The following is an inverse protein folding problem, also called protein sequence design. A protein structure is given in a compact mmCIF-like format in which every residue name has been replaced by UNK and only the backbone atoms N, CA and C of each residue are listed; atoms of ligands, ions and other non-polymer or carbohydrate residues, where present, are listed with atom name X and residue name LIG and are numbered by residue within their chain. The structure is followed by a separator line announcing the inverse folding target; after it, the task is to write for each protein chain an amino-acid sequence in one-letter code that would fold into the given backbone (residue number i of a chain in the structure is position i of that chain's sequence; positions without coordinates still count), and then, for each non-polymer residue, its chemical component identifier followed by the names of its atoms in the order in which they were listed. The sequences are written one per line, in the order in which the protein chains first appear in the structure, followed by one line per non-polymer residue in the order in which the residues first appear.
data_IF_687967291636
#
_entry.id   IF_687967291636
#
_cell.length_a   1.000
_cell.length_b   1.000
_cell.length_c   1.000
_cell.angle_alpha   90.00
_cell.angle_beta   90.00
_cell.angle_gamma   90.00
#
_symmetry.space_group_name_H-M   'P 1'
#
loop_
_entity.id
_entity.type
_entity.pdbx_description
1 polymer ?
#
# COMPACT_ATOMS: atom_id res chain seq x y z
N UNK A 1 -7.20 1.15 -17.01
CA UNK A 1 -7.41 2.38 -16.43
C UNK A 1 -7.19 3.95 -17.15
N UNK A 2 -8.05 4.50 -17.27
CA UNK A 2 -7.51 5.72 -18.04
C UNK A 2 -6.41 6.20 -17.36
N UNK A 3 -5.67 7.16 -17.74
CA UNK A 3 -4.53 8.04 -16.81
C UNK A 3 -4.71 9.06 -16.41
N UNK A 4 -5.89 9.54 -17.22
CA UNK A 4 -6.76 10.63 -16.33
C UNK A 4 -7.30 10.41 -15.25
N UNK A 5 -7.03 8.83 -14.63
CA UNK A 5 -7.64 8.76 -13.28
C UNK A 5 -6.24 9.07 -12.14
N UNK A 6 -5.34 9.41 -12.78
CA UNK A 6 -4.86 9.82 -11.66
C UNK A 6 -4.62 10.92 -11.01
N UNK A 7 -4.69 10.51 -9.37
CA UNK A 7 -4.60 11.72 -8.64
C UNK A 7 -6.28 11.36 -8.10
N UNK A 8 -7.51 10.70 -8.89
CA UNK A 8 -8.40 10.90 -8.29
C UNK A 8 -9.00 9.60 -7.89
N UNK A 9 -9.55 10.03 -6.88
CA UNK A 9 -10.75 8.94 -6.05
C UNK A 9 -11.07 7.77 -7.14
N UNK A 10 -11.36 6.29 -6.80
CA UNK A 10 -11.61 5.54 -6.97
C UNK A 10 -13.49 5.07 -7.42
N UNK A 11 -13.73 5.56 -8.89
CA UNK A 11 -14.78 5.61 -8.85
C UNK A 11 -16.01 6.11 -8.69
N UNK A 12 -17.07 6.38 -8.30
CA UNK A 12 -18.37 6.68 -8.12
C UNK A 12 -19.11 6.58 -7.26
N UNK A 13 -19.33 4.98 -6.92
CA UNK A 13 -20.07 4.21 -6.17
C UNK A 13 -19.74 3.89 -4.69
N UNK A 14 -18.66 4.87 -4.20
CA UNK A 14 -18.01 4.50 -2.91
C UNK A 14 -17.57 5.18 -3.10
N UNK A 15 -18.08 6.06 -2.07
CA UNK A 15 -16.97 7.32 -1.62
C UNK A 15 -16.07 7.01 -0.11
N UNK A 16 -14.74 7.22 -0.69
CA UNK A 16 -13.88 6.90 0.03
C UNK A 16 -12.29 6.42 -0.47
N UNK A 17 -11.43 6.09 0.32
CA UNK A 17 -10.58 5.81 0.57
C UNK A 17 -10.24 4.15 0.99
N UNK A 18 -10.30 3.56 -0.62
CA UNK A 18 -10.84 1.99 -0.52
C UNK A 18 -9.56 0.90 -0.03
N UNK A 19 -9.03 1.01 -0.95
CA UNK A 19 -7.43 0.66 -0.33
C UNK A 19 -5.97 1.14 -0.66
N UNK A 20 -4.78 0.68 -0.47
CA UNK A 20 -3.56 1.43 0.13
C UNK A 20 -3.45 2.56 -1.38
N UNK A 21 -3.10 3.55 -0.85
CA UNK A 21 -3.40 4.74 -1.40
C UNK A 21 -4.68 5.29 -2.70
N UNK A 22 -5.88 4.80 -2.52
CA UNK A 22 -6.85 5.00 -2.77
C UNK A 22 -7.36 4.53 -3.76
N UNK A 23 -6.64 4.32 -5.00
CA UNK A 23 -6.98 3.91 -6.22
C UNK A 23 -5.89 3.01 -6.56
N UNK A 24 -6.40 2.52 -7.90
CA UNK A 24 -5.69 1.46 -8.75
C UNK A 24 -4.46 2.13 -8.96
N UNK A 25 -4.24 3.19 -9.34
CA UNK A 25 -3.12 4.01 -9.74
C UNK A 25 -2.01 4.42 -8.18
N UNK A 26 -2.87 3.85 -7.34
CA UNK A 26 -1.69 4.29 -6.02
C UNK A 26 -1.36 6.08 -6.07
N UNK A 27 -2.56 6.90 -6.27
CA UNK A 27 -2.38 7.99 -6.49
C UNK A 27 -3.24 9.20 -5.92
N UNK A 28 -4.56 8.80 -4.93
CA UNK A 28 -5.16 9.32 -4.92
C UNK A 28 -4.78 9.28 -2.86
N UNK A 29 -4.65 9.86 -2.68
CA UNK A 29 -4.28 10.53 -0.66
C UNK A 29 -5.22 10.08 0.26
N UNK A 30 -6.43 10.84 -0.31
CA UNK A 30 -7.68 11.54 0.50
C UNK A 30 -8.32 12.61 0.13
N UNK A 31 -9.55 12.91 0.99
CA UNK A 31 -9.91 14.59 1.19
C UNK A 31 -10.16 15.13 1.99
N UNK A 32 -10.14 16.53 1.66
CA UNK A 32 -9.44 17.34 2.91
C UNK A 32 -10.75 18.01 3.35
N UNK A 33 -10.55 18.92 4.29
CA UNK A 33 -9.35 19.60 4.40
C UNK A 33 -8.34 18.49 5.25
N UNK A 34 -6.99 19.49 5.30
CA UNK A 34 -6.11 18.26 6.30
C UNK A 34 -6.19 19.45 7.84
N UNK A 35 -6.61 18.92 8.61
CA UNK A 35 -6.67 20.01 10.52
C UNK A 35 -5.14 20.87 10.52
N UNK A 36 -5.28 21.68 11.01
CA UNK A 36 -4.45 22.90 11.23
C UNK A 36 -3.85 22.71 12.46
N UNK A 37 -4.54 22.44 13.91
CA UNK A 37 -3.58 22.23 14.98
C UNK A 37 -4.74 21.06 15.77
N UNK A 38 -4.06 20.37 15.26
CA UNK A 38 -4.82 18.91 15.51
C UNK A 38 -4.31 17.68 17.06
N UNK A 39 -5.50 17.36 17.54
CA UNK A 39 -5.22 17.17 18.90
C UNK A 39 -5.67 15.59 18.80
N UNK A 40 -5.50 14.75 19.66
CA UNK A 40 -5.40 12.99 19.04
C UNK A 40 -7.09 13.05 19.88
N UNK A 41 -8.25 13.03 18.98
CA UNK A 41 -9.60 13.11 19.81
C UNK A 41 -10.18 11.24 20.54
N UNK A 42 -9.44 10.50 19.79
CA UNK A 42 -9.74 9.04 19.89
C UNK A 42 -8.44 8.13 19.54
N UNK A 43 -8.37 7.11 20.34
CA UNK A 43 -7.73 5.82 20.16
C UNK A 43 -8.17 4.92 20.25
N UNK A 44 -7.80 3.97 19.03
CA UNK A 44 -8.69 2.62 19.06
C UNK A 44 -7.32 1.40 19.18
N UNK A 45 -7.84 0.18 19.81
CA UNK A 45 -8.81 -0.23 20.78
C UNK A 45 -8.75 0.83 21.84
N UNK A 46 -10.13 0.83 22.86
CA UNK A 46 -10.12 1.89 23.71
C UNK A 46 -9.11 1.41 25.10
N UNK A 47 -8.81 0.06 25.36
CA UNK A 47 -8.43 -0.43 25.80
C UNK A 47 -7.83 -2.26 25.50
N UNK A 48 -6.26 -1.95 26.14
CA UNK A 48 -5.53 -3.05 25.60
C UNK A 48 -4.84 -2.58 24.67
N UNK A 49 -3.59 -3.18 23.60
CA UNK A 49 -3.38 -3.01 22.60
C UNK A 49 -3.37 -3.98 21.29
N UNK A 50 -3.55 -3.86 20.14
CA UNK A 50 -3.31 -4.72 18.78
C UNK A 50 -2.19 -5.16 18.69
N UNK A 51 -1.94 -6.40 19.55
CA UNK A 51 -0.99 -6.71 19.80
C UNK A 51 -0.63 -8.58 19.70
N UNK A 52 0.15 -9.11 18.90
CA UNK A 52 -0.06 -10.75 18.77
C UNK A 52 1.25 -11.51 18.62
N UNK A 53 1.42 -12.47 19.08
CA UNK A 53 3.03 -13.12 18.67
C UNK A 53 3.13 -13.34 17.55
N UNK A 54 4.36 -13.31 16.39
CA UNK A 54 4.73 -13.74 15.38
C UNK A 54 5.87 -14.61 15.94
N UNK A 55 5.78 -15.32 14.57
CA UNK A 55 7.09 -15.66 13.94
C UNK A 55 7.86 -15.47 13.09
N UNK A 56 9.14 -15.01 13.22
CA UNK A 56 10.22 -14.46 11.94
C UNK A 56 11.39 -14.80 12.15
N UNK A 57 11.91 -15.68 10.98
CA UNK A 57 12.91 -16.79 11.25
C UNK A 57 13.35 -17.22 11.89
N UNK A 58 11.86 -18.30 12.73
CA UNK A 58 12.09 -19.01 13.40
C UNK A 58 12.30 -18.25 14.96
N UNK A 59 12.33 -17.21 14.84
CA UNK A 59 12.05 -15.90 16.38
C UNK A 59 10.70 -15.60 16.63
N UNK A 60 10.37 -15.87 17.75
CA UNK A 60 8.77 -15.67 18.42
C UNK A 60 9.16 -14.16 18.53
N UNK A 61 8.47 -13.19 18.54
CA UNK A 61 8.30 -11.82 18.92
C UNK A 61 7.44 -10.93 18.54
N UNK A 62 6.71 -10.49 19.91
CA UNK A 62 5.54 -9.59 20.17
C UNK A 62 5.21 -8.13 19.06
N UNK A 63 4.27 -8.19 17.91
CA UNK A 63 4.41 -7.54 17.13
C UNK A 63 3.10 -6.63 17.63
N UNK A 64 2.77 -5.32 17.45
CA UNK A 64 1.84 -4.06 17.77
C UNK A 64 1.66 -3.23 17.33
N UNK A 65 0.50 -2.56 16.67
CA UNK A 65 -0.59 -1.72 15.85
C UNK A 65 -0.10 -2.34 14.65
N UNK A 66 -0.06 -1.22 13.36
CA UNK A 66 -0.26 -1.78 12.08
C UNK A 66 1.00 -1.63 11.20
N UNK A 67 0.97 -2.54 10.50
CA UNK A 67 2.26 -2.81 9.29
C UNK A 67 2.25 -1.73 8.98
N UNK A 68 3.33 -1.39 7.69
CA UNK A 68 4.03 -0.70 6.93
C UNK A 68 3.90 -0.39 5.74
N UNK A 69 3.12 -1.46 5.55
CA UNK A 69 2.36 -1.45 4.28
C UNK A 69 1.17 -1.43 4.58
N UNK A 70 0.60 -1.04 5.48
CA UNK A 70 -0.75 -0.47 6.17
C UNK A 70 -0.98 0.81 6.19
N UNK A 71 -2.55 0.55 5.67
CA UNK A 71 -3.00 2.10 5.38
C UNK A 71 -4.67 1.34 5.68
N UNK A 72 -5.19 2.41 6.53
CA UNK A 72 -6.74 2.05 7.11
C UNK A 72 -7.65 2.07 5.74
N UNK A 73 -8.87 1.28 5.02
CA UNK A 73 -9.40 2.15 4.23
C UNK A 73 -10.60 2.64 5.29
N UNK A 74 -10.95 3.95 4.60
CA UNK A 74 -11.55 4.72 5.06
C UNK A 74 -13.24 5.49 4.03
N UNK A 75 -14.42 4.99 4.12
CA UNK A 75 -15.17 5.45 3.45
C UNK A 75 -16.49 5.37 4.06
N UNK A 76 -17.65 6.00 3.49
CA UNK A 76 -19.03 6.15 3.69
C UNK A 76 -19.86 4.91 3.48
N UNK A 77 -20.61 4.35 4.09
CA UNK A 77 -21.66 3.49 3.83
C UNK A 77 -22.71 3.14 5.02
N UNK A 78 -23.83 3.38 4.69
CA UNK A 78 -24.91 4.03 4.94
C UNK A 78 -24.77 5.20 5.35
N UNK A 79 -25.37 5.52 6.65
CA UNK A 79 -25.18 7.09 7.39
C UNK A 79 -23.80 7.12 7.72
N UNK A 80 -23.27 5.75 8.08
CA UNK A 80 -22.03 6.52 9.06
C UNK A 80 -20.47 6.15 7.84
N UNK A 81 -19.60 6.59 8.86
CA UNK A 81 -18.47 6.66 8.02
C UNK A 81 -17.46 5.33 8.87
N UNK A 82 -17.03 4.70 7.59
CA UNK A 82 -16.10 3.41 8.34
C UNK A 82 -14.78 3.23 8.06
N UNK A 83 -14.01 2.92 8.90
CA UNK A 83 -12.59 2.34 9.46
C UNK A 83 -12.54 0.67 9.17
N UNK A 84 -11.62 0.45 8.10
CA UNK A 84 -11.50 -1.20 8.25
C UNK A 84 -10.30 -1.13 7.71
N UNK A 85 -9.32 -2.06 8.51
CA UNK A 85 -8.09 -2.27 8.80
C UNK A 85 -7.59 -3.38 9.40
N UNK A 86 -6.57 -3.70 8.81
CA UNK A 86 -5.82 -5.22 9.58
C UNK A 86 -4.87 -4.73 10.22
N UNK A 87 -4.39 -5.49 11.51
CA UNK A 87 -2.85 -4.64 12.75
C UNK A 87 -2.63 -6.54 12.85
N UNK A 88 -1.76 -5.75 13.75
CA UNK A 88 -0.95 -7.03 14.42
C UNK A 88 -1.26 -7.61 15.18
N UNK A 89 -2.44 -7.51 15.47
CA UNK A 89 -3.45 -8.38 16.70
C UNK A 89 -4.00 -9.29 16.33
N UNK A 90 -3.62 -9.71 14.69
CA UNK A 90 -3.93 -10.77 13.96
C UNK A 90 -6.07 -10.57 14.10
N UNK A 91 -6.41 -9.38 13.69
CA UNK A 91 -7.23 -9.08 13.26
C UNK A 91 -7.60 -8.42 12.23
N UNK A 92 -9.35 -8.08 11.55
CA UNK A 92 -9.83 -6.77 11.16
C UNK A 92 -10.50 -6.23 11.55
N UNK A 93 -10.14 -5.27 11.68
CA UNK A 93 -11.00 -4.20 12.43
C UNK A 93 -12.12 -3.35 11.53
N UNK A 94 -13.31 -3.07 11.98
CA UNK A 94 -14.51 -2.37 11.50
C UNK A 94 -14.83 -1.16 12.97
N UNK A 95 -14.76 0.30 12.42
CA UNK A 95 -14.34 0.97 13.39
C UNK A 95 -15.06 2.25 12.91
N UNK A 96 -16.15 3.14 13.58
CA UNK A 96 -16.56 4.18 13.22
C UNK A 96 -15.61 5.30 13.39
N UNK A 97 -15.30 5.72 11.97
CA UNK A 97 -14.42 7.10 11.89
C UNK A 97 -14.37 8.35 12.61
N UNK A 98 -15.62 8.53 13.12
CA UNK A 98 -16.03 9.77 13.78
C UNK A 98 -15.79 9.41 15.37
N UNK A 99 -15.86 8.61 15.78
CA UNK A 99 -16.14 7.83 17.19
C UNK A 99 -14.93 6.91 18.08
N UNK A 100 -14.37 6.24 17.51
CA UNK A 100 -13.68 5.26 17.59
C UNK A 100 -14.29 3.89 17.90
N UNK A 101 -15.78 3.75 18.00
CA UNK A 101 -16.20 2.63 18.22
C UNK A 101 -16.27 1.66 17.29
N UNK A 102 -16.37 0.08 17.56
CA UNK A 102 -16.41 -1.19 17.07
C UNK A 102 -17.79 -0.87 16.42
N UNK A 103 -18.05 -1.06 14.84
CA UNK A 103 -18.94 -1.21 14.06
C UNK A 103 -19.72 -2.09 14.41
N UNK A 104 -18.74 -3.31 13.31
CA UNK A 104 -18.52 -4.86 14.00
C UNK A 104 -17.49 -5.17 14.74
N UNK A 105 -18.03 -7.02 15.44
CA UNK A 105 -16.91 -7.66 16.02
C UNK A 105 -15.85 -7.43 14.87
N UNK A 106 -14.60 -7.80 15.57
CA UNK A 106 -13.27 -7.83 14.89
C UNK A 106 -13.41 -9.17 14.57
N UNK A 107 -13.23 -9.21 13.14
CA UNK A 107 -12.70 -10.42 12.45
C UNK A 107 -11.25 -11.34 12.63
N UNK A 108 -11.14 -12.36 13.70
CA UNK A 108 -9.84 -12.76 13.31
C UNK A 108 -9.77 -14.11 12.32
N UNK A 109 -7.73 -13.52 12.20
CA UNK A 109 -7.38 -14.34 11.44
C UNK A 109 -6.19 -15.27 11.89
N UNK A 110 -5.32 -16.11 11.11
CA UNK A 110 -4.80 -17.33 12.12
C UNK A 110 -2.98 -16.47 12.38
N UNK A 111 -2.45 -15.30 11.82
CA UNK A 111 -1.62 -14.46 12.19
C UNK A 111 -2.09 -13.04 11.64
N UNK A 112 -0.58 -11.88 11.91
CA UNK A 112 -0.62 -10.84 11.63
C UNK A 112 -1.56 -10.38 10.65
N UNK A 113 -1.52 -9.20 10.34
CA UNK A 113 -1.72 -8.62 9.00
C UNK A 113 -1.08 -6.88 8.94
N UNK A 114 -0.02 -7.08 7.66
CA UNK A 114 0.75 -6.24 7.13
C UNK A 114 0.57 -5.15 6.47
N UNK A 115 -0.61 -5.87 5.23
CA UNK A 115 -1.11 -5.02 4.13
C UNK A 115 -2.12 -4.15 4.52
N UNK A 116 -2.91 -3.59 3.64
CA UNK A 116 -3.43 -2.87 3.69
C UNK A 116 -5.28 -3.91 3.04
N UNK A 117 -6.21 -4.14 3.36
CA UNK A 117 -7.37 -3.95 3.06
C UNK A 117 -7.88 -3.54 1.69
N UNK A 118 -8.49 -4.36 1.35
CA UNK A 118 -9.37 -3.04 -0.34
C UNK A 118 -10.98 -3.63 0.32
N UNK A 119 -11.69 -2.36 0.10
CA UNK A 119 -13.29 -2.22 0.41
C UNK A 119 -13.54 -1.91 -1.05
N UNK A 120 -14.88 -2.98 -1.29
CA UNK A 120 -15.54 -3.61 -2.77
C UNK A 120 -15.65 -2.05 -3.63
N UNK A 121 -15.14 -1.68 -4.45
CA UNK A 121 -15.42 -0.51 -5.14
C UNK A 121 -16.53 -0.34 -5.88
N UNK A 122 -17.45 -1.23 -5.79
CA UNK A 122 -18.91 -1.43 -6.78
C UNK A 122 -19.57 -1.06 -6.45
N UNK A 123 -19.67 -1.15 -4.53
CA UNK A 123 -20.44 -0.87 -3.42
C UNK A 123 -21.12 -2.00 -3.11
N UNK A 124 -20.80 -3.54 -3.51
CA UNK A 124 -20.85 -4.81 -2.45
C UNK A 124 -20.33 -4.06 -1.29
N UNK A 125 -20.85 -4.90 -0.30
CA UNK A 125 -20.61 -5.39 1.02
C UNK A 125 -19.25 -5.74 1.51
N UNK A 126 -18.24 -5.43 0.86
CA UNK A 126 -16.93 -6.32 0.81
C UNK A 126 -15.94 -6.43 1.15
N UNK A 127 -14.74 -6.74 1.90
CA UNK A 127 -13.36 -6.19 1.88
C UNK A 127 -12.14 -7.64 1.76
N UNK A 128 -11.34 -7.33 1.06
CA UNK A 128 -10.53 -8.00 0.42
C UNK A 128 -9.20 -7.84 1.70
N UNK A 129 -8.71 -9.17 2.02
CA UNK A 129 -7.24 -9.09 2.86
C UNK A 129 -6.57 -10.38 2.92
N UNK A 130 -5.24 -10.07 3.15
CA UNK A 130 -4.31 -11.30 2.79
C UNK A 130 -3.57 -10.91 4.61
N UNK A 131 -3.21 -12.10 4.70
CA UNK A 131 -2.63 -12.56 6.47
C UNK A 131 -1.03 -13.21 6.27
N UNK A 132 -0.67 -12.89 7.22
CA UNK A 132 0.45 -14.18 7.22
C UNK A 132 0.06 -15.40 7.92
N UNK A 133 -1.00 -15.40 8.01
CA UNK A 133 -1.79 -17.20 8.24
C UNK A 133 -1.52 -18.21 6.59
N UNK A 134 -0.93 -17.47 5.51
CA UNK A 134 -0.96 -17.90 4.31
C UNK A 134 -2.25 -17.76 3.62
N UNK A 135 -3.37 -16.87 3.98
CA UNK A 135 -4.71 -17.09 3.39
C UNK A 135 -5.22 -15.85 2.76
N UNK A 136 -5.50 -15.53 1.72
CA UNK A 136 -5.99 -14.32 1.28
C UNK A 136 -7.86 -14.53 1.37
N UNK A 137 -8.23 -13.87 1.99
CA UNK A 137 -9.84 -13.95 2.06
C UNK A 137 -10.73 -12.74 1.29
N UNK A 138 -11.73 -13.16 1.26
CA UNK A 138 -13.14 -11.93 1.07
C UNK A 138 -13.79 -12.13 2.16
N UNK A 139 -14.07 -10.96 2.84
CA UNK A 139 -14.92 -10.91 3.95
C UNK A 139 -15.97 -10.12 3.87
N UNK A 140 -17.35 -10.47 4.03
CA UNK A 140 -18.76 -9.67 4.09
C UNK A 140 -18.96 -9.21 5.35
N UNK A 141 -19.55 -7.32 5.32
CA UNK A 141 -19.70 -6.60 6.09
C UNK A 141 -21.16 -6.17 6.32
N UNK A 142 -22.12 -7.17 5.91
CA UNK A 142 -23.39 -6.84 5.13
C UNK A 142 -24.67 -7.52 6.47
N UNK A 143 -23.61 -7.87 7.86
CA UNK A 143 -24.55 -8.44 8.84
C UNK A 143 -23.99 -8.21 10.15
N UNK A 144 -24.98 -8.46 11.12
CA UNK A 144 -24.57 -8.15 12.71
C UNK A 144 -22.53 -8.43 13.26
N UNK A 145 -22.55 -9.29 11.97
CA UNK A 145 -20.80 -9.84 12.68
C UNK A 145 -20.29 -9.95 10.97
N UNK A 146 -19.00 -9.83 10.92
CA UNK A 146 -18.45 -9.96 9.59
C UNK A 146 -17.86 -11.61 9.54
N UNK A 147 -18.18 -11.72 7.96
CA UNK A 147 -18.55 -13.35 7.38
C UNK A 147 -17.33 -13.79 7.02
N UNK A 148 -16.77 -14.69 6.56
CA UNK A 148 -15.47 -14.88 5.86
C UNK A 148 -16.42 -15.78 4.32
N UNK A 149 -16.52 -15.49 3.38
CA UNK A 149 -17.09 -15.90 2.12
C UNK A 149 -16.41 -16.82 1.16
N UNK A 150 -15.31 -16.13 1.25
CA UNK A 150 -14.08 -17.35 0.66
C UNK A 150 -12.45 -16.82 0.67
N UNK A 151 -11.83 -18.07 1.02
CA UNK A 151 -10.60 -17.77 0.83
C UNK A 151 -9.60 -18.38 0.30
N UNK A 152 -8.49 -18.20 0.09
CA UNK A 152 -7.34 -19.23 -0.80
C UNK A 152 -6.24 -19.29 -0.24
N UNK A 153 -5.34 -20.52 -0.04
CA UNK A 153 -4.24 -20.50 0.43
C UNK A 153 -3.19 -20.43 -0.69
N UNK A 154 -1.78 -20.19 0.10
CA UNK A 154 -1.14 -19.41 -0.98
C UNK A 154 -0.13 -20.95 -1.75
N UNK A 155 -0.08 -21.71 -1.07
CA UNK A 155 -0.03 -23.24 -1.22
C UNK A 155 -0.95 -24.12 -1.89
N UNK A 156 -2.03 -23.37 -2.59
CA UNK A 156 -2.27 -23.71 -3.67
C UNK A 156 -1.99 -23.68 -4.96
N UNK A 157 -1.04 -23.12 -5.19
CA UNK A 157 -0.54 -22.10 -6.36
C UNK A 157 0.95 -22.75 -6.32
N UNK A 158 1.52 -23.64 -7.21
CA UNK A 158 2.68 -24.07 -7.35
C UNK A 158 3.29 -23.93 -9.29
N UNK A 159 5.18 -23.81 -9.14
CA UNK A 159 5.86 -23.44 -7.90
C UNK A 159 5.75 -22.06 -7.12
N UNK A 160 5.63 -21.90 -6.04
CA UNK A 160 5.94 -20.90 -5.09
C UNK A 160 8.31 -20.92 -4.98
N UNK A 161 8.19 -19.77 -4.43
CA UNK A 161 9.51 -19.31 -4.01
C UNK A 161 9.23 -18.57 -3.01
N UNK A 162 10.10 -18.21 -2.27
CA UNK A 162 9.96 -17.83 -0.48
C UNK A 162 9.05 -18.37 0.31
N UNK A 163 8.46 -17.44 0.48
CA UNK A 163 7.24 -17.70 2.07
C UNK A 163 5.99 -17.72 1.40
N UNK A 164 5.28 -17.48 1.95
CA UNK A 164 3.38 -17.79 1.85
C UNK A 164 2.23 -16.48 2.29
N UNK A 165 2.74 -15.12 2.90
CA UNK A 165 2.09 -14.39 3.38
C UNK A 165 1.57 -13.43 2.16
N UNK A 166 0.71 -12.79 2.32
CA UNK A 166 0.09 -11.75 1.52
C UNK A 166 -0.11 -10.59 2.07
N UNK A 167 1.33 -10.06 1.66
CA UNK A 167 1.04 -8.65 1.95
C UNK A 167 0.91 -7.72 1.03
N UNK A 168 0.88 -7.44 -0.23
CA UNK A 168 0.31 -6.74 -1.13
C UNK A 168 -1.03 -6.63 -0.92
N UNK A 169 -1.30 -5.38 -1.23
CA UNK A 169 -2.59 -4.93 -1.25
C UNK A 169 -3.35 -4.93 -2.55
N UNK A 170 -4.53 -5.88 -2.56
CA UNK A 170 -5.08 -6.41 -3.32
C UNK A 170 -6.25 -5.40 -4.62
N UNK A 171 -6.25 -5.36 -5.48
CA UNK A 171 -7.26 -4.54 -6.14
C UNK A 171 -8.56 -5.20 -6.96
N UNK A 172 -9.40 -4.85 -7.21
CA UNK A 172 -10.72 -5.20 -7.84
C UNK A 172 -11.14 -4.39 -9.05
N UNK A 173 -11.18 -4.99 -10.08
CA UNK A 173 -11.82 -4.15 -11.28
C UNK A 173 -12.56 -4.98 -11.99
N UNK A 174 -13.70 -4.78 -12.10
CA UNK A 174 -14.82 -5.15 -13.39
C UNK A 174 -14.74 -6.34 -13.29
N UNK A 175 -15.31 -6.86 -11.73
CA UNK A 175 -15.53 -8.31 -11.28
C UNK A 175 -14.21 -9.01 -10.97
N UNK A 176 -12.89 -8.17 -11.38
CA UNK A 176 -11.59 -9.54 -11.03
C UNK A 176 -10.82 -8.69 -10.04
N UNK A 177 -10.19 -9.97 -9.30
CA UNK A 177 -9.42 -9.61 -7.87
C UNK A 177 -8.45 -9.92 -8.51
N UNK A 178 -7.18 -8.75 -8.40
CA UNK A 178 -6.05 -8.76 -8.42
C UNK A 178 -5.03 -9.03 -7.36
N UNK A 179 -4.30 -9.56 -7.12
CA UNK A 179 -3.82 -10.24 -5.70
C UNK A 179 -2.47 -11.16 -6.03
N UNK A 180 -1.01 -10.77 -4.99
CA UNK A 180 0.14 -11.01 -5.58
C UNK A 180 0.56 -11.46 -3.94
N UNK A 181 1.38 -11.74 -3.30
CA UNK A 181 2.01 -12.28 -2.09
C UNK A 181 3.36 -12.79 -2.27
N UNK A 182 4.03 -13.16 -0.69
CA UNK A 182 5.25 -14.15 -0.13
C UNK A 182 5.38 -15.17 -1.52
N UNK A 183 4.56 -15.65 -1.89
CA UNK A 183 4.48 -17.07 -2.36
C UNK A 183 5.03 -16.99 -4.22
N UNK A 184 5.44 -15.61 -4.41
CA UNK A 184 6.65 -14.77 -5.54
C UNK A 184 5.26 -15.09 -6.71
N UNK A 185 3.96 -15.65 -7.02
CA UNK A 185 3.03 -15.53 -8.04
C UNK A 185 1.93 -14.59 -8.15
N UNK A 186 2.02 -14.08 -9.14
CA UNK A 186 0.49 -13.05 -9.09
C UNK A 186 -0.81 -14.05 -9.62
N UNK A 187 -1.63 -13.38 -9.04
CA UNK A 187 -3.02 -13.86 -9.31
C UNK A 187 -4.55 -13.12 -9.83
N UNK A 188 -4.86 -13.76 -10.62
CA UNK A 188 -6.19 -12.75 -11.16
C UNK A 188 -6.98 -14.16 -10.95
N UNK A 189 -8.51 -13.54 -10.06
CA UNK A 189 -10.28 -14.50 -9.93
C UNK A 189 -10.60 -13.61 -10.57
N UNK A 190 -11.54 -14.19 -11.04
CA UNK A 190 -13.25 -13.58 -11.38
C UNK A 190 -14.34 -14.31 -10.42
N UNK A 191 -14.75 -12.66 -9.37
CA UNK A 191 -15.21 -12.85 -8.56
C UNK A 191 -17.03 -13.65 -7.95
N UNK A 192 -17.46 -12.84 -9.42
CA UNK A 192 -18.92 -13.81 -9.66
C UNK A 192 -19.60 -13.20 -8.34
N UNK A 193 -19.77 -11.72 -8.33
CA UNK A 193 -20.36 -11.39 -7.06
C UNK A 193 -21.80 -11.05 -7.66
N UNK A 194 -22.86 -11.19 -6.55
CA UNK A 194 -24.31 -11.37 -6.44
C UNK A 194 -24.83 -10.92 -5.55
N UNK A 195 -25.78 -10.86 -5.09
CA UNK A 195 -26.99 -11.15 -3.93
C UNK A 195 -27.64 -12.38 -4.08
N UNK A 196 -27.69 -13.05 -2.74
CA UNK A 196 -28.51 -14.09 -2.45
C UNK A 196 -30.32 -13.38 -2.42
N UNK A 197 -30.92 -14.90 -2.86
CA UNK A 197 -32.19 -14.32 -2.31
C UNK A 197 -33.28 -13.76 -0.93
N UNK A 198 -32.27 -13.66 -0.29
CA UNK A 198 -32.18 -12.93 1.15
C UNK A 198 -31.86 -11.66 0.77
N UNK A 199 -31.00 -10.80 -0.29
CA UNK A 199 -30.34 -9.83 -0.31
C UNK A 199 -29.10 -9.47 0.66
N UNK A 200 -28.70 -10.80 0.63
CA UNK A 200 -27.64 -10.53 1.00
C UNK A 200 -26.05 -11.14 0.20
N UNK A 201 -25.19 -10.84 0.65
CA UNK A 201 -23.68 -10.39 -0.89
C UNK A 201 -22.97 -12.12 -0.94
N UNK A 202 -23.16 -12.60 -1.88
CA UNK A 202 -22.14 -13.99 -2.07
C UNK A 202 -21.49 -13.70 -3.29
N UNK A 203 -20.01 -14.64 -2.98
CA UNK A 203 -19.30 -14.16 -3.86
C UNK A 203 -18.78 -15.68 -4.44
N UNK A 204 -18.39 -15.95 -5.97
CA UNK A 204 -18.35 -17.27 -6.34
C UNK A 204 -16.49 -17.60 -6.97
N UNK A 205 -15.63 -17.15 -6.28
CA UNK A 205 -13.70 -16.82 -7.24
C UNK A 205 -13.84 -17.77 -7.72
N UNK A 206 -13.47 -17.52 -9.29
CA UNK A 206 -12.79 -18.73 -10.07
C UNK A 206 -11.58 -18.74 -10.46
N UNK A 207 -10.29 -18.85 -10.11
CA UNK A 207 -9.06 -18.33 -10.45
C UNK A 207 -9.13 -18.52 -12.36
N UNK A 208 -8.55 -17.31 -12.94
CA UNK A 208 -9.06 -16.72 -14.40
C UNK A 208 -6.96 -17.47 -14.55
N UNK A 209 -6.23 -16.88 -14.10
CA UNK A 209 -4.78 -17.22 -14.33
C UNK A 209 -4.20 -16.95 -13.12
N UNK A 210 -2.93 -17.44 -12.72
CA UNK A 210 -1.71 -17.03 -11.92
C UNK A 210 -0.45 -17.36 -12.89
N UNK A 211 0.54 -16.48 -12.34
CA UNK A 211 1.55 -16.81 -13.17
C UNK A 211 2.86 -16.27 -12.04
N UNK A 212 4.15 -16.65 -12.51
CA UNK A 212 5.44 -16.18 -11.55
C UNK A 212 5.85 -14.81 -11.76
N UNK A 213 5.96 -13.69 -10.33
CA UNK A 213 6.47 -12.88 -10.36
C UNK A 213 7.94 -12.70 -10.83
N UNK A 214 8.77 -13.95 -11.30
CA UNK A 214 9.98 -14.08 -11.36
C UNK A 214 10.39 -14.81 -12.95
N UNK A 215 11.46 -14.79 -13.55
CA UNK A 215 11.97 -15.94 -14.47
C UNK A 215 13.38 -16.44 -14.38
N UNK A 216 14.05 -17.53 -15.11
CA UNK A 216 15.19 -17.80 -14.93
C UNK A 216 16.55 -16.88 -14.28
N UNK A 217 16.41 -15.86 -15.39
CA UNK A 217 17.43 -14.97 -15.35
C UNK A 217 17.22 -14.45 -14.30
N UNK A 218 16.22 -13.29 -13.23
CA UNK A 218 16.82 -13.02 -12.12
C UNK A 218 17.69 -14.25 -10.55
N UNK A 219 15.98 -15.41 -10.74
CA UNK A 219 16.93 -16.80 -9.84
C UNK A 219 17.92 -16.66 -10.36
N UNK A 220 18.91 -16.86 -11.24
CA UNK A 220 20.11 -17.09 -11.10
C UNK A 220 21.01 -15.92 -10.41
N UNK A 221 21.00 -14.53 -10.41
CA UNK A 221 21.36 -13.62 -10.05
C UNK A 221 20.82 -13.22 -8.62
N UNK A 222 19.68 -13.58 -8.41
CA UNK A 222 19.25 -13.20 -6.64
C UNK A 222 18.83 -14.45 -5.85
N UNK A 223 19.10 -15.97 -6.18
CA UNK A 223 18.09 -16.44 -5.74
C UNK A 223 16.87 -16.71 -5.78
N UNK A 224 16.01 -17.01 -4.20
CA UNK A 224 14.82 -17.57 -4.21
C UNK A 224 13.93 -16.69 -3.70
N UNK A 225 14.49 -15.53 -3.16
CA UNK A 225 13.92 -14.09 -2.36
C UNK A 225 13.29 -13.48 -3.45
N UNK A 226 11.93 -13.65 -4.13
CA UNK A 226 11.54 -12.73 -5.14
C UNK A 226 10.18 -12.34 -4.61
N UNK A 227 9.75 -12.64 -3.65
CA UNK A 227 8.27 -12.43 -3.06
C UNK A 227 8.16 -10.87 -3.88
N UNK A 228 6.45 -10.54 -3.81
CA UNK A 228 5.79 -9.98 -3.99
C UNK A 228 4.84 -9.11 -2.73
N UNK A 229 5.62 -7.94 -2.51
CA UNK A 229 5.05 -6.99 -1.43
C UNK A 229 4.84 -5.91 -2.32
N UNK A 230 5.11 -5.85 -2.48
CA UNK A 230 4.31 -4.51 -3.65
C UNK A 230 2.80 -4.31 -4.30
N UNK A 231 2.19 -3.36 -4.05
CA UNK A 231 0.70 -3.29 -4.33
C UNK A 231 0.82 -3.14 -5.51
N UNK A 232 -0.52 -3.74 -6.53
CA UNK A 232 -0.58 -3.97 -7.66
C UNK A 232 -0.94 -2.75 -8.29
N UNK A 233 -0.31 -1.87 -9.68
CA UNK A 233 -0.79 -0.73 -9.99
C UNK A 233 -1.07 -1.21 -11.54
N UNK A 234 -2.27 -0.84 -11.57
CA UNK A 234 -3.07 -0.82 -12.98
C UNK A 234 -3.05 0.95 -13.49
N UNK A 235 -2.49 1.06 -14.89
CA UNK A 235 -2.56 2.26 -15.74
C UNK A 235 -2.73 1.78 -17.25
N UNK A 236 -3.92 2.25 -17.53
CA UNK A 236 -4.51 1.74 -18.87
C UNK A 236 -4.53 0.12 -18.62
N UNK A 237 -4.38 -0.32 -19.85
CA UNK A 237 -4.82 -1.84 -19.90
C UNK A 237 -3.23 -2.85 -19.57
N UNK A 238 -2.18 -2.06 -18.48
CA UNK A 238 -1.55 -2.39 -17.98
C UNK A 238 -1.10 -2.47 -16.38
N UNK A 239 -1.29 -4.29 -15.96
CA UNK A 239 -0.82 -4.54 -14.81
C UNK A 239 0.63 -4.39 -14.90
N UNK A 240 1.00 -3.14 -13.02
CA UNK A 240 2.37 -3.53 -12.91
C UNK A 240 3.03 -3.68 -11.52
N UNK A 241 3.67 -4.10 -11.40
CA UNK A 241 4.17 -4.56 -10.04
C UNK A 241 5.82 -5.01 -9.74
N UNK A 242 6.41 -4.90 -8.73
CA UNK A 242 7.45 -5.50 -8.31
C UNK A 242 8.10 -6.64 -7.53
N UNK A 243 9.05 -7.01 -7.33
CA UNK A 243 9.31 -7.62 -6.62
C UNK A 243 10.81 -7.80 -5.61
N UNK A 244 10.89 -8.33 -4.47
CA UNK A 244 11.91 -7.95 -3.67
C UNK A 244 13.16 -8.94 -4.31
N UNK A 245 13.49 -9.34 -5.62
CA UNK A 245 14.32 -9.35 -6.35
C UNK A 245 15.03 -8.66 -7.02
N UNK A 246 13.97 -7.80 -7.28
CA UNK A 246 14.10 -6.00 -7.71
C UNK A 246 13.61 -5.85 -9.52
N UNK A 247 12.69 -6.80 -9.57
CA UNK A 247 12.27 -7.55 -10.86
C UNK A 247 10.90 -6.42 -11.10
N UNK A 248 10.89 -5.14 -12.02
CA UNK A 248 10.17 -4.14 -12.18
C UNK A 248 9.25 -4.48 -13.17
N UNK A 249 7.66 -5.24 -13.29
CA UNK A 249 7.24 -6.06 -14.33
C UNK A 249 5.88 -5.26 -14.78
N UNK A 250 5.82 -5.61 -16.25
CA UNK A 250 4.18 -4.78 -16.62
C UNK A 250 3.61 -5.97 -17.63
N UNK A 251 2.49 -5.93 -17.09
CA UNK A 251 1.77 -6.98 -17.83
C UNK A 251 0.39 -6.55 -18.66
N UNK A 252 0.48 -7.23 -19.82
CA UNK A 252 -0.95 -6.49 -20.62
C UNK A 252 -2.24 -7.29 -20.42
N UNK A 253 -3.37 -6.88 -19.83
CA UNK A 253 -4.52 -7.53 -19.32
C UNK A 253 -5.58 -7.28 -20.15
N UNK A 254 -5.37 -6.21 -21.57
CA UNK A 254 -6.75 -5.94 -22.13
C UNK A 254 -7.74 -6.93 -22.43
N UNK A 255 -7.60 -7.75 -22.55
CA UNK A 255 -7.84 -9.51 -23.55
C UNK A 255 -8.47 -9.77 -21.91
N UNK A 256 -8.49 -9.31 -20.85
CA UNK A 256 -8.98 -10.48 -19.92
C UNK A 256 -10.22 -11.25 -19.50
N UNK A 257 -11.14 -10.16 -19.91
CA UNK A 257 -12.90 -9.94 -20.65
C UNK A 257 -12.95 -10.78 -21.34
N UNK A 258 -11.88 -11.09 -22.68
CA UNK A 258 -12.04 -12.35 -23.51
C UNK A 258 -11.25 -13.66 -23.30
N UNK A 259 -11.40 -14.01 -21.63
CA UNK A 259 -10.34 -15.01 -21.68
C UNK A 259 -8.68 -14.89 -22.30
N UNK A 260 -8.62 -14.12 -22.78
CA UNK A 260 -7.00 -13.79 -23.69
C UNK A 260 -5.46 -13.74 -22.29
N UNK A 261 -4.72 -14.89 -22.16
CA UNK A 261 -3.92 -14.54 -20.93
C UNK A 261 -3.05 -13.38 -21.26
N UNK A 262 -2.85 -13.02 -19.81
CA UNK A 262 -1.93 -11.35 -19.93
C UNK A 262 -0.77 -11.96 -20.06
N UNK A 263 0.19 -11.25 -21.01
CA UNK A 263 1.08 -11.33 -21.49
C UNK A 263 2.60 -10.00 -20.98
N UNK A 264 3.75 -10.52 -20.77
CA UNK A 264 4.68 -9.67 -20.37
C UNK A 264 4.61 -8.37 -21.21
N UNK A 265 4.70 -7.26 -20.90
CA UNK A 265 5.07 -6.03 -22.04
C UNK A 265 6.65 -5.28 -21.38
N UNK A 266 6.75 -5.61 -20.23
CA UNK A 266 7.58 -4.87 -19.47
C UNK A 266 8.86 -5.06 -18.70
N UNK A 267 9.75 -5.10 -18.86
CA UNK A 267 10.56 -5.74 -17.60
C UNK A 267 12.08 -4.76 -17.61
N UNK A 268 12.23 -4.22 -15.96
CA UNK A 268 13.08 -3.60 -15.92
C UNK A 268 13.92 -4.71 -14.51
N UNK A 269 15.01 -5.12 -14.48
CA UNK A 269 15.74 -5.11 -13.10
C UNK A 269 16.14 -3.77 -12.38
N UNK A 270 16.50 -3.80 -10.98
CA UNK A 270 16.70 -2.75 -10.30
C UNK A 270 17.63 -2.99 -9.70
N UNK A 271 18.05 -4.68 -9.48
CA UNK A 271 19.16 -4.69 -8.97
C UNK A 271 19.10 -5.30 -7.23
N UNK A 272 17.84 -4.90 -6.81
CA UNK A 272 17.74 -5.01 -5.12
C UNK A 272 16.52 -5.13 -4.82
N UNK A 273 16.11 -5.17 -3.70
CA UNK A 273 14.77 -5.15 -3.26
C UNK A 273 13.79 -4.23 -3.60
N UNK A 274 12.67 -4.55 -4.16
CA UNK A 274 11.48 -3.53 -3.97
C UNK A 274 10.54 -3.95 -3.65
N UNK A 275 9.92 -3.18 -2.38
CA UNK A 275 8.90 -3.43 -1.31
C UNK A 275 8.06 -2.39 -1.81
N UNK A 276 8.60 -1.02 -1.98
CA UNK A 276 7.30 0.26 -2.58
C UNK A 276 6.93 -0.15 -3.53
N UNK A 277 5.59 -0.27 -3.31
CA UNK A 277 4.93 0.38 -4.25
C UNK A 277 5.26 1.32 -5.40
N UNK A 278 5.38 1.20 -7.30
CA UNK A 278 5.55 1.57 -7.83
C UNK A 278 4.16 2.91 -7.99
N UNK A 279 4.46 3.70 -8.30
CA UNK A 279 3.44 4.85 -8.69
C UNK A 279 4.16 5.82 -10.33
N UNK A 280 2.99 5.74 -10.73
CA UNK A 280 2.87 6.42 -12.01
C UNK A 280 2.84 8.31 -11.61
N UNK A 281 3.06 8.58 -13.01
CA UNK A 281 2.76 10.19 -13.58
C UNK A 281 1.82 10.19 -14.43
N UNK A 282 1.31 11.27 -14.37
CA UNK A 282 0.20 11.87 -15.73
C UNK A 282 0.66 11.69 -16.86
N UNK A 283 2.14 11.44 -17.16
CA UNK A 283 2.97 11.23 -18.20
C UNK A 283 2.89 9.69 -18.66
N UNK A 284 2.80 8.73 -17.34
CA UNK A 284 2.66 7.48 -17.91
C UNK A 284 4.49 7.00 -17.51
N UNK A 285 5.07 7.67 -16.63
CA UNK A 285 6.34 7.28 -15.94
C UNK A 285 6.58 6.60 -14.89
N UNK A 286 6.99 5.51 -14.66
CA UNK A 286 7.04 4.91 -13.17
C UNK A 286 8.07 5.69 -12.47
N UNK A 287 7.82 5.17 -10.94
CA UNK A 287 8.82 5.28 -9.70
C UNK A 287 8.78 4.50 -9.08
N UNK A 288 10.25 4.10 -8.50
CA UNK A 288 10.24 2.88 -8.42
C UNK A 288 11.45 3.35 -7.15
N UNK A 289 11.10 3.03 -5.74
CA UNK A 289 11.68 3.34 -4.81
C UNK A 289 12.64 1.71 -4.39
N UNK A 290 13.58 1.34 -4.15
CA UNK A 290 14.27 0.36 -3.96
C UNK A 290 15.77 0.63 -2.70
N UNK A 291 15.43 -0.65 -2.00
CA UNK A 291 15.82 -1.18 -0.88
C UNK A 291 17.78 -1.30 -1.63
N UNK A 292 18.55 -1.45 -0.19
CA UNK A 292 19.89 -1.74 -0.77
C UNK A 292 20.37 -2.49 0.64
N UNK A 293 20.06 -4.03 0.13
CA UNK A 293 20.28 -5.10 1.06
C UNK A 293 20.87 -6.30 0.67
N UNK A 294 20.79 -6.03 -0.61
CA UNK A 294 21.63 -7.27 -1.29
C UNK A 294 23.02 -6.54 -1.87
N UNK A 295 22.89 -5.46 -2.40
CA UNK A 295 23.98 -4.44 -2.52
C UNK A 295 24.92 -5.27 -3.90
N UNK A 296 23.71 -5.39 -5.08
CA UNK A 296 24.29 -6.44 -5.93
C UNK A 296 25.20 -5.09 -7.26
N UNK A 297 25.81 -6.01 -7.71
CA UNK A 297 26.75 -4.52 -8.75
C UNK A 297 25.74 -3.56 -9.56
N UNK A 298 24.53 -4.58 -9.97
CA UNK A 298 23.65 -3.35 -10.82
C UNK A 298 22.84 -2.96 -9.92
N UNK A 299 22.55 -2.63 -8.50
CA UNK A 299 21.94 -2.00 -7.47
C UNK A 299 22.73 -0.44 -7.31
N UNK A 300 24.30 -0.92 -7.12
CA UNK A 300 24.85 0.41 -7.37
C UNK A 300 25.16 0.88 -8.57
N UNK A 301 25.49 0.67 -9.28
CA UNK A 301 24.80 1.10 -11.24
C UNK A 301 23.67 2.09 -11.19
N UNK A 302 22.40 1.65 -10.94
CA UNK A 302 21.55 1.91 -11.44
C UNK A 302 20.70 3.19 -9.86
N UNK A 303 21.17 2.88 -8.82
CA UNK A 303 20.84 3.41 -7.91
C UNK A 303 19.53 2.79 -6.83
N UNK A 304 18.82 3.97 -5.99
CA UNK A 304 17.43 3.57 -5.02
C UNK A 304 16.66 4.24 -5.22
N UNK A 305 16.38 5.01 -6.29
CA UNK A 305 15.41 6.05 -6.64
C UNK A 305 15.34 6.47 -7.90
N UNK A 306 14.57 5.41 -8.57
CA UNK A 306 14.36 5.50 -10.19
C UNK A 306 13.12 5.92 -10.69
N UNK A 307 13.07 6.50 -12.17
CA UNK A 307 11.79 6.66 -12.84
C UNK A 307 12.47 6.25 -14.29
N UNK A 308 11.11 5.35 -14.21
CA UNK A 308 11.31 4.20 -16.42
C UNK A 308 10.05 4.50 -17.08
N UNK A 309 10.30 4.92 -18.28
CA UNK A 309 9.62 5.02 -19.38
C UNK A 309 9.45 3.76 -19.87
N UNK A 310 7.88 3.36 -19.19
CA UNK A 310 7.61 2.11 -19.97
C UNK A 310 7.26 1.74 -21.60
N UNK A 311 7.26 2.54 -21.90
CA UNK A 311 6.61 2.81 -23.43
C UNK A 311 7.75 2.65 -24.15
N UNK A 312 9.34 2.91 -23.65
CA UNK A 312 10.15 2.20 -24.17
C UNK A 312 11.15 1.01 -23.62
N UNK A 313 10.58 -0.10 -23.51
CA UNK A 313 11.42 -0.95 -23.06
C UNK A 313 12.67 -1.57 -23.12
N UNK A 314 13.02 -1.11 -24.25
CA UNK A 314 14.72 -1.55 -24.92
C UNK A 314 15.41 -0.48 -23.63
N UNK A 315 15.11 0.53 -23.75
CA UNK A 315 15.91 2.07 -22.53
C UNK A 315 15.03 2.49 -21.80
N UNK A 316 14.43 1.63 -20.96
CA UNK A 316 13.56 2.62 -20.04
C UNK A 316 14.11 3.31 -18.38
N UNK A 317 15.46 3.77 -18.47
CA UNK A 317 15.90 4.32 -17.68
C UNK A 317 15.65 6.00 -17.87
N UNK A 318 14.73 6.70 -17.18
CA UNK A 318 15.14 7.80 -17.34
C UNK A 318 15.88 8.94 -16.75
N UNK A 319 15.81 8.22 -15.23
CA UNK A 319 16.92 9.02 -14.53
C UNK A 319 16.74 8.28 -13.22
N UNK A 320 18.19 7.91 -12.67
CA UNK A 320 18.00 7.40 -11.27
C UNK A 320 19.05 8.69 -10.20
N UNK A 321 18.72 7.98 -8.95
CA UNK A 321 19.39 8.69 -7.94
C UNK A 321 20.25 7.85 -6.99
N UNK A 322 20.70 7.93 -6.20
CA UNK A 322 22.07 6.73 -5.12
C UNK A 322 21.47 7.63 -4.08
N UNK A 323 20.92 6.47 -2.98
CA UNK A 323 20.54 6.74 -1.51
C UNK A 323 20.75 5.22 -0.83
N UNK A 324 22.23 5.30 -0.57
CA UNK A 324 22.78 3.83 -0.15
C UNK A 324 23.64 4.29 0.86
N UNK A 325 23.85 4.84 2.13
CA UNK A 325 24.84 5.27 2.85
C UNK A 325 25.23 4.03 3.61
N UNK A 326 24.40 3.15 3.96
CA UNK A 326 24.66 1.70 4.59
C UNK A 326 24.08 0.46 3.83
N UNK A 327 24.55 -0.67 4.37
CA UNK A 327 23.58 -1.88 3.84
C UNK A 327 22.34 -2.18 4.44
N UNK A 328 21.38 -2.48 4.19
CA UNK A 328 20.13 -2.67 4.89
C UNK A 328 19.18 -1.06 4.96
N UNK A 329 19.70 -0.01 3.62
CA UNK A 329 19.12 1.03 3.67
C UNK A 329 18.24 1.56 2.52
N UNK A 330 18.27 2.48 1.82
CA UNK A 330 17.36 2.76 0.58
C UNK A 330 16.09 3.16 0.72
N UNK A 331 15.18 2.73 0.44
CA UNK A 331 13.33 3.09 0.26
C UNK A 331 12.89 2.00 0.37
N UNK A 332 11.89 2.11 1.56
CA UNK A 332 10.89 1.27 2.14
C UNK A 332 9.30 2.14 1.89
N UNK A 333 9.41 3.07 1.74
CA UNK A 333 8.19 3.29 1.41
C UNK A 333 7.90 4.02 0.32
N UNK A 334 6.38 3.98 -0.25
CA UNK A 334 5.74 4.03 -1.59
C UNK A 334 5.69 5.58 -1.90
N UNK A 335 6.66 6.21 -2.76
CA UNK A 335 6.59 7.60 -2.85
C UNK A 335 5.72 8.21 -3.19
N UNK A 336 5.25 9.78 -3.54
CA UNK A 336 4.31 10.32 -3.56
C UNK A 336 4.14 11.53 -4.20
N UNK A 337 3.68 11.82 -5.29
CA UNK A 337 3.71 12.46 -6.08
C UNK A 337 3.09 13.83 -6.19
N UNK A 338 3.68 15.06 -6.35
CA UNK A 338 2.76 16.28 -6.29
C UNK A 338 3.23 17.35 -7.03
N UNK A 339 2.50 17.23 -8.10
CA UNK A 339 2.80 18.86 -8.91
C UNK A 339 4.04 17.97 -9.79
N UNK A 340 5.01 19.02 -10.09
CA UNK A 340 6.38 18.86 -10.81
C UNK A 340 7.28 18.08 -9.83
N UNK A 341 7.36 17.69 -8.71
CA UNK A 341 7.78 16.49 -8.12
C UNK A 341 7.37 15.09 -7.64
N UNK A 342 8.11 14.83 -7.26
CA UNK A 342 8.26 13.26 -6.75
C UNK A 342 8.95 13.22 -5.39
N UNK A 343 8.43 12.45 -4.26
CA UNK A 343 8.72 12.60 -2.61
C UNK A 343 8.73 11.17 -2.36
N UNK A 344 10.72 10.95 -2.11
CA UNK A 344 10.68 10.02 -1.47
C UNK A 344 11.41 10.07 -0.03
N UNK A 345 10.70 9.45 0.97
CA UNK A 345 10.90 8.97 2.14
C UNK A 345 12.15 8.10 2.17
N UNK A 346 12.94 8.19 3.26
CA UNK A 346 14.31 7.32 3.06
C UNK A 346 14.55 6.47 4.84
N UNK A 347 15.45 5.03 4.46
CA UNK A 347 15.22 4.47 5.41
C UNK A 347 16.37 5.51 6.73
N UNK A 348 17.00 6.25 6.32
CA UNK A 348 17.66 6.99 6.98
C UNK A 348 17.03 8.32 7.87
N UNK A 349 15.60 8.61 7.24
CA UNK A 349 14.50 9.64 7.97
C UNK A 349 15.32 10.85 7.22
N UNK A 350 15.23 10.22 5.98
CA UNK A 350 15.55 11.72 4.90
C UNK A 350 13.88 11.79 4.10
N UNK A 351 13.56 12.99 3.45
CA UNK A 351 12.67 13.23 2.52
C UNK A 351 13.10 13.66 1.40
N UNK A 352 13.32 13.32 0.55
CA UNK A 352 13.79 13.65 -0.88
C UNK A 352 12.51 14.67 -1.91
N UNK A 353 12.59 15.55 -2.19
CA UNK A 353 11.55 16.54 -2.75
C UNK A 353 12.50 16.15 -4.65
N UNK A 354 12.20 15.47 -5.17
CA UNK A 354 13.19 15.56 -6.74
C UNK A 354 12.23 16.28 -7.76
N UNK A 355 12.79 16.67 -8.69
CA UNK A 355 12.07 17.28 -9.80
C UNK A 355 11.88 16.39 -10.84
N UNK A 356 10.43 15.83 -11.55
CA UNK A 356 10.06 14.48 -11.99
C UNK A 356 10.89 14.66 -13.72
N UNK A 357 11.42 15.67 -13.80
CA UNK A 357 11.91 15.76 -15.09
C UNK A 357 13.55 15.79 -15.29
N UNK A 358 14.20 16.14 -14.11
CA UNK A 358 15.44 16.24 -13.95
C UNK A 358 16.26 15.06 -13.93
N UNK A 359 15.58 14.67 -12.47
CA UNK A 359 15.74 13.78 -10.71
C UNK A 359 16.84 14.56 -10.19
N UNK A 360 16.99 16.36 -10.87
CA UNK A 360 17.85 16.53 -9.22
C UNK A 360 16.74 16.55 -8.36
N UNK A 361 17.68 16.98 -7.10
CA UNK A 361 16.72 16.80 -5.32
C UNK A 361 17.02 18.10 -5.24
N UNK A 362 15.44 18.37 -5.58
CA UNK A 362 15.48 20.47 -5.06
C UNK A 362 15.38 20.74 -3.70
N UNK A 363 15.04 19.38 -2.88
CA UNK A 363 15.17 19.75 -1.39
C UNK A 363 15.44 18.13 -0.54
N UNK A 364 15.72 18.14 0.80
CA UNK A 364 15.93 17.37 1.31
C UNK A 364 15.00 17.53 2.98
N UNK A 365 14.19 16.89 3.37
CA UNK A 365 14.11 17.19 5.12
C UNK A 365 14.80 16.24 6.05
N UNK A 366 14.86 16.20 6.87
CA UNK A 366 15.50 15.36 8.07
C UNK A 366 14.58 15.12 8.86
N UNK A 367 14.08 14.40 9.23
CA UNK A 367 12.93 13.72 9.91
C UNK A 367 14.14 12.97 11.65
N UNK A 368 13.07 12.91 12.44
CA UNK A 368 14.02 12.72 13.94
C UNK A 368 14.29 10.45 13.91
N UNK A 369 13.58 10.22 13.01
CA UNK A 369 13.30 8.60 12.91
C UNK A 369 13.25 7.69 11.58
N UNK A 370 13.58 6.92 11.14
CA UNK A 370 13.26 5.88 9.97
C UNK A 370 11.99 6.32 9.66
N UNK A 371 11.98 6.50 8.29
CA UNK A 371 10.75 7.16 7.22
C UNK A 371 9.79 6.00 6.55
N UNK A 372 9.76 5.06 7.14
CA UNK A 372 8.93 3.97 6.33
C UNK A 372 7.00 4.17 6.00
N UNK A 373 6.81 5.11 6.69
CA UNK A 373 5.71 5.58 6.25
C UNK A 373 5.73 6.46 5.16
N UNK A 374 4.46 5.96 4.18
CA UNK A 374 4.45 6.62 2.81
C UNK A 374 3.51 8.03 2.62
N UNK A 375 4.37 9.30 2.54
CA UNK A 375 3.75 10.18 2.66
C UNK A 375 2.07 11.14 1.79
N UNK A 376 1.12 10.68 2.50
CA UNK A 376 0.09 11.29 1.95
C UNK A 376 -0.38 12.73 2.20
N UNK A 377 -1.29 13.14 0.45
CA UNK A 377 -0.41 14.86 0.06
C UNK A 377 -2.17 14.98 0.13
N UNK A 378 -2.70 15.56 0.69
CA UNK A 378 -4.39 16.31 0.45
C UNK A 378 -4.05 18.08 0.48
N UNK A 379 -4.82 19.00 -0.45
CA UNK A 379 -4.89 20.14 -0.34
C UNK A 379 -3.57 20.77 -0.54
N UNK A 380 -2.53 20.45 -1.22
CA UNK A 380 -1.20 20.92 -1.06
C UNK A 380 -0.37 20.83 0.52
N UNK A 381 -0.97 19.41 1.12
CA UNK A 381 -0.43 19.61 2.41
C UNK A 381 0.42 17.92 2.61
N UNK A 382 1.50 17.29 2.90
CA UNK A 382 2.06 16.28 2.99
C UNK A 382 2.12 15.84 4.40
N UNK A 383 0.89 14.71 4.42
CA UNK A 383 1.30 14.03 6.20
C UNK A 383 2.17 12.91 5.77
N UNK A 384 3.19 12.92 6.72
CA UNK A 384 4.03 11.87 7.11
C UNK A 384 4.44 11.25 8.11
N UNK A 385 4.75 10.06 8.53
CA UNK A 385 5.01 9.80 10.04
C UNK A 385 6.78 9.47 10.03
N UNK A 386 7.07 9.28 10.71
CA UNK A 386 8.11 8.42 11.19
C UNK A 386 8.61 7.26 12.92
N UNK A 387 9.52 6.35 12.98
CA UNK A 387 10.24 5.65 13.62
C UNK A 387 10.48 6.56 14.95
N UNK A 388 10.48 7.72 15.03
CA UNK A 388 10.14 8.34 16.76
C UNK A 388 9.18 8.29 17.42
N UNK A 389 8.01 8.38 16.74
CA UNK A 389 6.41 8.08 16.80
C UNK A 389 5.95 9.32 16.61
N UNK A 390 6.56 10.69 15.69
CA UNK A 390 6.11 11.77 15.50
C UNK A 390 4.85 11.57 13.54
N UNK A 391 4.60 11.88 14.09
CA UNK A 391 3.23 12.79 13.02
C UNK A 391 3.52 13.76 12.35
N UNK A 392 3.58 14.49 11.37
CA UNK A 392 3.62 15.72 11.18
C UNK A 392 3.36 16.02 9.54
N UNK A 393 2.89 17.18 9.61
CA UNK A 393 2.55 18.01 8.22
C UNK A 393 3.62 18.68 7.45
N UNK A 394 3.52 19.12 6.37
CA UNK A 394 4.04 20.61 5.82
C UNK A 394 3.41 20.83 4.82
N UNK A 395 3.70 21.96 4.32
CA UNK A 395 3.23 23.08 3.36
C UNK A 395 3.82 22.61 1.93
N UNK A 396 3.42 22.00 0.97
CA UNK A 396 4.00 22.05 -0.06
C UNK A 396 3.81 22.89 -1.44
N UNK A 397 3.19 24.44 -1.04
CA UNK A 397 2.48 25.25 -1.64
C UNK A 397 3.55 26.07 -2.34
N UNK A 398 4.82 25.90 -1.95
CA UNK A 398 5.64 26.26 -2.58
C UNK A 398 7.21 25.40 -2.79
N UNK A 399 6.74 24.08 -4.39
CA UNK A 399 7.57 23.06 -4.10
C UNK A 399 9.32 23.08 -4.77
N UNK A 400 9.51 24.74 -4.95
CA UNK A 400 11.15 24.81 -4.93
C UNK A 400 11.88 24.69 -4.00
N UNK A 401 11.27 25.02 -2.73
CA UNK A 401 12.03 24.95 -1.07
C UNK A 401 11.85 23.90 -0.36
N UNK A 402 12.61 23.42 0.96
CA UNK A 402 12.08 22.27 1.32
C UNK A 402 10.95 22.68 2.17
N UNK A 403 9.78 22.14 2.37
CA UNK A 403 8.45 22.71 2.73
C UNK A 403 8.39 22.70 4.35
N UNK A 404 8.01 23.81 4.88
CA UNK A 404 8.06 24.17 6.37
C UNK A 404 7.02 23.12 6.73
N UNK A 405 7.83 22.99 8.19
CA UNK A 405 6.56 22.38 9.02
C UNK A 405 5.30 22.74 9.49
N UNK A 406 4.13 22.85 8.97
CA UNK A 406 2.86 23.20 9.81
C UNK A 406 2.82 22.82 11.09
N UNK A 407 2.58 21.38 11.32
CA UNK A 407 2.08 20.74 12.89
C UNK A 407 2.81 19.46 13.08
N UNK A 408 3.01 18.95 14.28
CA UNK A 408 3.35 17.90 14.71
C UNK A 408 2.26 17.22 15.72
N UNK A 409 2.29 15.86 15.93
CA UNK A 409 1.76 15.31 16.89
C UNK A 409 2.82 14.16 17.34
N UNK A 410 2.22 13.55 18.35
CA UNK A 410 3.14 12.29 18.80
C UNK A 410 2.73 11.16 19.28
N UNK A 411 3.19 9.94 18.79
CA UNK A 411 2.62 8.86 19.64
C UNK A 411 3.77 8.06 20.24
N UNK A 412 3.18 6.90 21.19
CA UNK A 412 4.69 6.22 21.47
C UNK A 412 5.60 5.36 20.62
N UNK A 413 5.30 4.94 19.80
CA UNK A 413 5.70 3.64 18.44
C UNK A 413 6.15 4.31 17.29
N UNK A 414 6.61 3.70 16.78
CA UNK A 414 7.07 3.90 14.92
C UNK A 414 5.42 3.96 14.15
N UNK A 415 5.64 5.21 13.73
CA UNK A 415 4.36 5.24 12.68
C UNK A 415 5.10 4.69 11.39
N UNK A 416 4.53 3.59 10.99
CA UNK A 416 5.18 2.51 9.59
C UNK A 416 4.25 2.59 8.86
N UNK A 417 2.76 2.91 9.40
CA UNK A 417 1.55 2.76 8.17
C UNK A 417 1.62 3.74 7.91
N UNK A 418 1.00 3.93 6.53
CA UNK A 418 0.86 5.07 5.73
C UNK A 418 -0.55 5.91 6.82
N UNK A 419 -0.59 7.15 6.58
CA UNK A 419 -1.50 7.79 7.10
C UNK A 419 -2.75 7.78 6.08
N UNK A 420 -4.04 8.04 6.63
CA UNK A 420 -5.31 8.05 5.47
C UNK A 420 -5.63 9.93 5.82
N UNK A 421 -6.24 10.49 5.20
CA UNK A 421 -7.06 11.97 5.48
C UNK A 421 -8.18 12.08 4.94
N UNK A 422 -9.12 12.52 5.87
CA UNK A 422 -10.61 12.19 5.66
C UNK A 422 -11.78 13.37 6.03
N UNK A 423 -11.89 14.39 5.41
CA UNK A 423 -12.54 15.37 5.90
C UNK A 423 -12.80 16.29 7.45
N UNK A 424 -10.97 16.73 7.32
CA UNK A 424 -10.21 17.23 8.50
C UNK A 424 -10.10 16.60 9.61
N UNK A 425 -9.76 14.94 9.45
CA UNK A 425 -9.01 13.96 10.52
C UNK A 425 -8.14 13.64 9.40
N UNK A 426 -6.78 13.12 10.66
CA UNK A 426 -5.98 12.47 9.95
C UNK A 426 -5.87 11.42 10.87
N UNK A 427 -6.25 9.68 10.39
CA UNK A 427 -5.59 8.77 10.85
C UNK A 427 -4.91 7.94 10.73
N UNK A 428 -3.80 7.67 11.83
CA UNK A 428 -2.79 7.44 11.67
C UNK A 428 -2.01 5.70 12.88
N UNK A 429 -1.95 4.78 12.30
CA UNK A 429 -1.28 3.63 13.24
C UNK A 429 0.15 3.58 13.09
N UNK A 430 0.19 2.89 14.80
CA UNK A 430 1.73 3.21 15.36
C UNK A 430 1.49 1.87 15.90
N UNK A 431 3.07 1.41 16.04
CA UNK A 431 3.72 0.79 16.70
C UNK A 431 3.72 0.70 18.41
N UNK A 432 3.20 1.21 18.67
CA UNK A 432 2.73 1.27 20.29
C UNK A 432 1.67 0.65 20.46
N UNK A 433 0.77 -0.36 19.65
CA UNK A 433 -0.65 -0.66 19.70
C UNK A 433 -2.18 -0.25 19.03
N UNK A 434 -1.51 0.80 18.92
CA UNK A 434 -2.95 1.94 18.40
C UNK A 434 -3.27 2.72 16.93
N UNK A 435 -4.31 2.55 16.61
CA UNK A 435 -4.57 3.89 16.08
C UNK A 435 -5.53 4.92 16.11
N UNK A 436 -4.71 6.05 15.46
CA UNK A 436 -5.22 7.34 16.53
C UNK A 436 -6.13 8.43 15.24
N UNK A 437 -7.24 8.98 15.53
CA UNK A 437 -7.70 9.89 15.18
C UNK A 437 -7.30 12.05 15.53
N UNK A 438 -6.94 12.25 14.23
CA UNK A 438 -6.28 13.42 14.78
C UNK A 438 -7.24 14.57 13.78
N UNK A 439 -7.64 15.29 14.67
CA UNK A 439 -8.92 16.55 14.22
C UNK A 439 -8.32 18.22 14.92
N UNK A 440 -8.91 18.77 14.78
CA UNK A 440 -8.81 20.11 15.12
C UNK A 440 -9.84 19.92 16.42
N UNK A 441 -9.47 20.72 17.88
CA UNK A 441 -10.44 20.94 18.17
C UNK A 441 -11.56 22.04 18.11
N UNK A 442 -12.80 21.28 18.16
CA UNK A 442 -14.07 22.32 18.21
C UNK A 442 -14.42 22.63 19.39
N UNK A 443 -14.57 23.95 19.03
CA UNK A 443 -14.98 24.55 20.30
C UNK A 443 -16.52 24.37 20.43
#
# INVERSE_FOLDING_TARGET
MDPESIGQPWGDAVEGVLTFRGSPTRSWYGKGPVPENPISVWSFPENNRMCSMTSISGVSEQWCGMGWTGQPAIFKYEEETWLIFGAYDSKVHFVNAQTGERLLPDFPTGDIIKGSVTVDPDGFPLVYVGSRDNYLRILSFDGEEPRELWKVHAYDFSPTKWNNDWDSSPLVIDDYLFAAGENSRFHIFHLNRSYDLEGRVVVSPELVTDFPGWDEELISDVGSNVSIETSPLILGDTLYFANSGGLVQGWDIAGLSEGIEPTRVFRFWAGDDVDATIVPDDEGYLYVGVEYERATQRSKEIGQIIKLDPSNPEDPLVWSVEDRPYLNSGIWATPAIYEDLVIFPTDQGKVHGIDRITGDIRWTLELSGKAWSSPAIVDGVMVLGDCSGQLRAFDLSDTSIAPPQLWRVRTEGCIEATAVIWEGTVYAGSRDGFLYAFRDFIQ
#
